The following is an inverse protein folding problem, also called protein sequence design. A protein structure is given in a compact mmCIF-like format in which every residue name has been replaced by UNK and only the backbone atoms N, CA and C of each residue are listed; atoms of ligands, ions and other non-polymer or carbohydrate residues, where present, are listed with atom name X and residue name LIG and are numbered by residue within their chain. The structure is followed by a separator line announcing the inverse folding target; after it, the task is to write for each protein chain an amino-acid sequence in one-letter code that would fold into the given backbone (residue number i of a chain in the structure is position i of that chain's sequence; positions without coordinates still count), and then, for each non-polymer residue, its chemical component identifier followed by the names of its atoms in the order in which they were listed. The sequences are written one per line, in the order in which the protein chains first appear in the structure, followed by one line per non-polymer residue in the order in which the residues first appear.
data_IF_226879811945
#
_entry.id   IF_226879811945
#
_cell.length_a   1.000
_cell.length_b   1.000
_cell.length_c   1.000
_cell.angle_alpha   90.00
_cell.angle_beta   90.00
_cell.angle_gamma   90.00
#
_symmetry.space_group_name_H-M   'P 1'
#
loop_
_entity.id
_entity.type
_entity.pdbx_description
1 polymer ?
#
# COMPACT_ATOMS: atom_id res chain seq x y z
N UNK A 1 3.53 -8.03 7.96
CA UNK A 1 4.73 -7.78 8.38
C UNK A 1 4.33 -6.98 9.36
N UNK A 2 3.04 -5.47 9.62
CA UNK A 2 2.72 -5.22 10.56
C UNK A 2 2.72 -6.30 12.30
N UNK A 3 2.06 -7.14 11.68
CA UNK A 3 1.73 -8.47 12.89
C UNK A 3 2.90 -8.82 13.35
N UNK A 4 3.73 -9.22 12.56
CA UNK A 4 5.10 -9.64 12.79
C UNK A 4 6.12 -8.64 13.81
N UNK A 5 5.83 -7.16 13.42
CA UNK A 5 6.62 -6.14 14.03
C UNK A 5 5.78 -5.87 15.35
N UNK A 6 4.70 -6.02 15.57
CA UNK A 6 3.81 -5.75 16.96
C UNK A 6 3.77 -6.95 17.59
N UNK A 7 4.18 -8.09 17.72
CA UNK A 7 4.30 -9.02 18.37
C UNK A 7 5.83 -9.50 18.78
N UNK A 8 6.54 -8.91 17.66
CA UNK A 8 8.12 -8.56 18.14
C UNK A 8 8.26 -7.39 18.81
N UNK A 9 7.19 -6.31 19.14
CA UNK A 9 7.73 -5.19 19.95
C UNK A 9 7.05 -5.85 21.18
N UNK A 10 6.21 -5.94 21.37
CA UNK A 10 5.30 -6.83 22.89
C UNK A 10 6.40 -7.73 23.60
N UNK A 11 6.87 -9.07 22.80
CA UNK A 11 7.89 -9.57 23.39
C UNK A 11 9.22 -8.92 23.77
N UNK A 12 9.57 -7.64 23.60
CA UNK A 12 10.54 -7.23 23.53
C UNK A 12 10.54 -5.59 24.14
N UNK A 13 9.51 -5.43 24.55
CA UNK A 13 9.49 -3.61 25.41
C UNK A 13 10.30 -3.37 26.29
N UNK A 14 11.13 -4.24 26.88
CA UNK A 14 12.75 -3.30 27.78
C UNK A 14 13.47 -3.62 27.19
N UNK A 15 13.66 -4.43 25.72
CA UNK A 15 14.47 -4.33 25.18
C UNK A 15 15.27 -3.33 24.08
N UNK A 16 16.62 -3.39 23.96
CA UNK A 16 16.53 -1.66 22.64
C UNK A 16 16.13 -2.18 21.03
N UNK A 17 16.08 -3.56 21.05
CA UNK A 17 15.25 -4.41 19.86
C UNK A 17 13.91 -3.88 19.69
N UNK A 18 13.25 -3.69 20.09
CA UNK A 18 12.10 -3.12 20.19
C UNK A 18 12.11 -1.71 19.53
N UNK A 19 12.91 -1.06 19.63
CA UNK A 19 12.83 0.25 18.67
C UNK A 19 13.32 -0.24 17.06
N UNK A 20 13.93 -1.31 16.49
CA UNK A 20 13.44 -1.56 15.66
C UNK A 20 12.35 -2.07 15.18
N UNK A 21 11.64 -2.89 15.88
CA UNK A 21 10.08 -3.13 15.77
C UNK A 21 9.32 -1.68 15.40
N UNK A 22 9.29 -1.14 16.09
CA UNK A 22 8.86 0.50 15.83
C UNK A 22 8.98 1.21 14.99
N UNK A 23 10.32 1.24 14.31
CA UNK A 23 10.72 1.86 13.12
C UNK A 23 9.42 1.26 12.06
N UNK A 24 9.54 0.25 11.81
CA UNK A 24 8.04 -0.42 10.64
C UNK A 24 6.57 -0.31 11.15
N UNK A 25 6.45 0.32 12.44
CA UNK A 25 4.83 0.35 12.50
C UNK A 25 4.74 2.31 12.84
N UNK A 26 3.49 1.78 12.67
CA UNK A 26 2.60 3.69 12.24
C UNK A 26 2.50 3.58 13.51
N UNK A 27 3.20 5.33 13.98
CA UNK A 27 3.23 5.52 14.84
C UNK A 27 1.86 6.18 15.92
N UNK A 28 0.70 6.57 14.71
CA UNK A 28 -0.74 6.84 15.35
C UNK A 28 -1.74 5.12 15.80
N UNK A 29 -1.39 4.39 14.82
CA UNK A 29 -2.07 3.13 15.33
C UNK A 29 -1.41 2.39 16.35
N UNK A 30 -0.16 2.57 16.23
CA UNK A 30 0.65 1.81 17.78
C UNK A 30 0.98 2.62 18.56
N UNK A 31 0.65 3.97 18.75
CA UNK A 31 0.94 4.63 20.10
C UNK A 31 0.99 4.22 21.20
N UNK A 32 0.50 2.81 21.70
CA UNK A 32 0.69 2.64 22.60
C UNK A 32 1.90 1.79 23.15
N UNK A 33 2.57 1.15 21.71
CA UNK A 33 3.80 0.53 21.67
C UNK A 33 4.78 1.10 21.92
N UNK A 34 4.86 2.18 21.08
CA UNK A 34 5.51 3.78 21.19
C UNK A 34 5.77 4.18 22.58
N UNK A 35 4.88 4.61 23.46
CA UNK A 35 4.71 5.17 24.61
C UNK A 35 5.41 4.08 25.31
N UNK A 36 5.04 2.51 25.52
CA UNK A 36 5.97 1.69 26.81
C UNK A 36 7.03 1.66 26.57
N UNK A 37 7.58 1.56 25.10
CA UNK A 37 9.15 0.88 24.65
C UNK A 37 9.73 2.51 24.83
N UNK A 38 9.29 3.68 24.41
CA UNK A 38 10.37 4.42 24.71
C UNK A 38 10.36 5.08 26.14
N UNK A 39 8.84 4.74 26.82
CA UNK A 39 8.65 4.94 28.43
C UNK A 39 10.33 4.03 28.99
N UNK A 40 10.27 2.97 29.20
CA UNK A 40 10.90 1.90 29.23
C UNK A 40 12.63 1.91 29.19
N UNK A 41 12.61 2.37 27.65
CA UNK A 41 13.78 2.31 27.33
C UNK A 41 14.80 4.25 27.43
N UNK A 42 14.20 4.72 27.84
CA UNK A 42 14.54 6.40 28.18
C UNK A 42 15.53 6.76 29.13
N UNK A 43 15.41 6.11 30.32
CA UNK A 43 16.59 5.82 30.76
C UNK A 43 18.22 5.23 30.74
N UNK A 44 17.85 4.58 29.56
CA UNK A 44 19.20 3.53 29.68
C UNK A 44 19.60 4.11 27.88
N UNK A 45 18.85 4.38 26.94
CA UNK A 45 18.90 4.64 25.96
C UNK A 45 18.85 6.06 25.29
N UNK A 46 18.17 6.41 26.32
CA UNK A 46 17.70 8.02 25.80
C UNK A 46 18.44 8.95 25.13
N UNK A 47 20.08 8.54 25.10
CA UNK A 47 21.15 10.05 24.80
C UNK A 47 21.56 8.84 23.00
N UNK A 48 20.74 8.03 22.88
CA UNK A 48 21.78 7.27 21.90
C UNK A 48 20.99 7.44 20.30
N UNK A 49 21.49 8.03 19.39
CA UNK A 49 20.86 8.35 18.07
C UNK A 49 19.88 8.01 18.17
N UNK A 50 19.64 6.62 17.73
CA UNK A 50 18.62 5.75 17.42
C UNK A 50 16.94 6.00 17.94
N UNK A 51 17.47 5.81 19.45
CA UNK A 51 16.24 6.33 20.18
C UNK A 51 16.01 7.69 20.36
N UNK A 52 16.76 8.54 19.59
CA UNK A 52 16.65 10.19 19.22
C UNK A 52 15.23 10.00 17.98
N UNK A 53 15.89 9.34 17.00
CA UNK A 53 15.46 8.96 16.12
C UNK A 53 13.78 8.74 15.98
N UNK A 54 13.52 7.79 16.43
CA UNK A 54 12.23 6.99 16.55
C UNK A 54 11.37 7.55 17.46
N UNK A 55 12.17 8.33 18.93
CA UNK A 55 11.31 9.64 19.72
C UNK A 55 10.82 10.64 18.87
N UNK A 56 11.61 10.83 18.15
CA UNK A 56 11.16 12.31 17.08
C UNK A 56 10.31 11.67 15.87
N UNK A 57 10.08 10.40 15.35
CA UNK A 57 9.00 9.81 14.67
C UNK A 57 7.50 9.84 15.35
N UNK A 58 7.90 9.56 16.87
CA UNK A 58 6.51 9.21 17.56
C UNK A 58 6.34 11.35 17.94
N UNK A 59 6.67 11.84 18.57
CA UNK A 59 6.62 13.45 18.35
C UNK A 59 6.16 14.11 17.60
N UNK A 60 6.83 13.58 16.12
CA UNK A 60 5.94 14.38 15.03
C UNK A 60 4.74 13.66 14.70
N UNK A 61 4.11 12.57 15.28
CA UNK A 61 3.39 12.16 14.51
C UNK A 61 1.76 12.13 15.09
N UNK A 62 2.50 13.20 16.73
CA UNK A 62 1.16 13.67 17.64
C UNK A 62 0.80 14.75 17.60
N UNK A 63 2.04 15.89 17.06
CA UNK A 63 1.77 17.13 17.06
C UNK A 63 0.82 17.57 16.03
N UNK A 64 -0.53 18.22 16.13
CA UNK A 64 -1.23 18.81 15.26
C UNK A 64 -1.09 19.32 14.24
N UNK A 65 0.18 20.27 14.72
CA UNK A 65 0.16 21.28 13.19
C UNK A 65 1.07 20.29 12.02
N UNK A 66 1.78 19.33 12.60
CA UNK A 66 1.85 18.20 11.18
C UNK A 66 0.70 17.48 10.52
N UNK A 67 -0.65 17.47 10.92
CA UNK A 67 -1.53 17.00 10.21
C UNK A 67 -2.22 18.17 9.37
N UNK A 68 -2.08 19.52 9.58
CA UNK A 68 -2.29 20.50 8.85
C UNK A 68 -1.53 20.64 7.61
N UNK A 69 -0.21 20.62 8.11
CA UNK A 69 0.61 20.55 7.05
C UNK A 69 0.88 19.51 5.77
N UNK A 70 0.81 18.16 6.64
CA UNK A 70 0.54 17.48 5.61
C UNK A 70 -0.56 17.23 4.60
N UNK A 71 -1.54 17.19 5.16
CA UNK A 71 -3.05 17.59 4.55
C UNK A 71 -2.55 19.15 3.14
N UNK A 72 -2.19 20.02 4.06
CA UNK A 72 -1.75 21.23 2.52
C UNK A 72 -0.32 20.47 1.96
N UNK A 73 0.51 20.17 1.94
CA UNK A 73 1.03 19.43 1.50
C UNK A 73 0.84 17.80 0.37
N UNK A 74 -0.18 17.24 0.76
CA UNK A 74 -0.90 16.02 0.00
C UNK A 74 -1.85 16.96 -0.84
N UNK A 75 -2.28 18.02 -0.46
CA UNK A 75 -3.14 18.34 -1.52
C UNK A 75 -2.68 19.47 -2.34
N UNK A 76 -1.29 19.79 -1.93
CA UNK A 76 -0.56 20.53 -3.07
C UNK A 76 0.12 19.66 -4.13
N UNK A 77 0.41 18.48 -3.35
CA UNK A 77 1.11 17.44 -4.07
C UNK A 77 0.13 16.44 -5.41
N UNK A 78 -1.41 16.40 -4.82
CA UNK A 78 -2.23 16.24 -5.14
C UNK A 78 -2.34 17.09 -6.38
N UNK A 79 -2.55 18.50 -6.25
CA UNK A 79 -2.62 19.48 -7.07
C UNK A 79 -1.68 19.31 -8.28
N UNK A 80 -0.30 18.89 -7.98
CA UNK A 80 1.07 18.62 -9.04
C UNK A 80 0.86 17.88 -9.93
N UNK A 81 0.27 16.41 -9.10
CA UNK A 81 -0.07 14.82 -9.49
C UNK A 81 -1.24 15.41 -10.55
N UNK A 82 -2.32 15.80 -10.33
CA UNK A 82 -3.33 16.22 -11.52
C UNK A 82 -2.47 17.65 -12.41
N UNK A 83 -1.97 17.43 -13.63
CA UNK A 83 -1.22 17.96 -13.95
C UNK A 83 -2.39 18.44 -14.56
N UNK A 84 -2.40 20.12 -15.52
CA UNK A 84 -2.99 20.77 -15.98
C UNK A 84 -4.10 20.62 -17.27
N UNK A 85 -3.92 18.82 -17.12
CA UNK A 85 -4.68 18.57 -18.45
C UNK A 85 -5.25 16.77 -17.93
N UNK A 86 -5.43 16.57 -16.60
CA UNK A 86 -6.29 15.45 -16.55
C UNK A 86 -7.48 15.74 -17.08
N UNK A 87 -7.94 15.06 -17.72
CA UNK A 87 -9.10 14.92 -18.14
C UNK A 87 -10.73 14.81 -17.17
N UNK A 88 -10.17 13.99 -15.69
CA UNK A 88 -11.03 13.42 -14.93
C UNK A 88 -10.38 13.56 -13.26
N UNK A 89 -11.39 13.92 -12.80
CA UNK A 89 -11.34 14.43 -11.06
C UNK A 89 -11.45 13.51 -10.03
N UNK A 90 -11.58 13.68 -9.07
CA UNK A 90 -12.02 12.84 -8.07
C UNK A 90 -13.52 12.67 -7.95
N UNK A 91 -14.43 12.02 -8.07
CA UNK A 91 -15.74 11.74 -8.14
C UNK A 91 -16.31 11.68 -9.59
N UNK A 92 -15.23 11.95 -10.95
CA UNK A 92 -16.07 11.68 -11.74
C UNK A 92 -16.13 9.99 -12.48
N UNK A 93 -17.10 9.52 -13.04
CA UNK A 93 -17.10 8.68 -13.81
C UNK A 93 -15.80 8.47 -14.75
N UNK A 94 -15.17 6.80 -14.39
CA UNK A 94 -14.22 6.94 -14.97
C UNK A 94 -14.66 5.84 -16.16
N UNK A 95 -13.92 6.63 -17.22
CA UNK A 95 -13.73 6.29 -18.45
C UNK A 95 -13.69 3.43 -18.21
N UNK A 96 -14.49 3.40 -19.02
CA UNK A 96 -14.29 2.10 -19.55
C UNK A 96 -12.72 1.38 -19.89
N UNK A 97 -12.49 0.29 -19.54
CA UNK A 97 -10.99 -0.39 -19.70
C UNK A 97 -12.13 -1.13 -20.53
N UNK A 98 -11.80 -1.99 -21.73
CA UNK A 98 -12.32 -2.85 -22.03
C UNK A 98 -11.26 -3.66 -22.97
N UNK A 99 -10.97 -5.23 -22.71
CA UNK A 99 -9.38 -5.25 -22.76
C UNK A 99 -9.45 -7.13 -22.85
N UNK A 100 -8.38 -8.14 -23.11
CA UNK A 100 -8.77 -9.38 -22.93
C UNK A 100 -8.14 -9.88 -21.79
N UNK A 101 -8.13 -11.19 -21.02
CA UNK A 101 -7.68 -12.03 -20.42
C UNK A 101 -6.51 -12.22 -20.41
N UNK A 102 -6.00 -13.15 -20.25
CA UNK A 102 -4.52 -14.23 -20.54
C UNK A 102 -5.05 -15.25 -21.07
N UNK A 103 -6.73 -15.84 -21.59
CA UNK A 103 -6.94 -16.68 -21.88
C UNK A 103 -7.25 -16.43 -22.93
N UNK A 104 -7.65 -14.41 -23.40
CA UNK A 104 -8.50 -13.78 -24.72
C UNK A 104 -9.84 -13.67 -24.41
N UNK A 105 -10.24 -13.85 -23.41
CA UNK A 105 -11.66 -14.10 -22.76
C UNK A 105 -12.05 -12.03 -22.38
N UNK A 106 -12.78 -11.06 -23.37
CA UNK A 106 -12.88 -9.98 -22.87
C UNK A 106 -13.53 -9.71 -21.58
N UNK A 107 -12.90 -8.69 -20.61
CA UNK A 107 -13.27 -8.15 -19.59
C UNK A 107 -13.50 -6.48 -19.50
N UNK A 108 -14.48 -5.83 -19.03
CA UNK A 108 -14.36 -4.57 -19.03
C UNK A 108 -14.50 -4.39 -17.65
N UNK A 109 -14.17 -3.14 -17.10
CA UNK A 109 -13.91 -2.50 -15.67
C UNK A 109 -15.28 -1.86 -15.34
N UNK A 110 -16.12 -1.72 -16.52
CA UNK A 110 -17.97 -1.65 -16.41
C UNK A 110 -18.44 -2.86 -15.66
N UNK A 111 -18.05 -4.37 -15.67
CA UNK A 111 -18.39 -5.20 -15.21
C UNK A 111 -18.63 -5.18 -13.38
N UNK A 112 -17.56 -4.78 -12.73
CA UNK A 112 -18.00 -4.71 -11.51
C UNK A 112 -18.42 -3.60 -10.95
N UNK A 113 -18.93 -3.09 -11.73
CA UNK A 113 -20.37 -2.10 -11.37
C UNK A 113 -21.22 -2.48 -9.66
N UNK A 114 -21.09 -1.56 -8.62
CA UNK A 114 -21.91 -2.27 -7.67
C UNK A 114 -20.65 -2.53 -6.73
N UNK A 115 -19.37 -3.47 -7.12
CA UNK A 115 -18.32 -3.57 -5.72
C UNK A 115 -17.34 -2.00 -5.65
N UNK A 116 -16.58 -1.99 -4.40
CA UNK A 116 -15.18 -1.36 -4.66
C UNK A 116 -13.75 -1.90 -5.39
N UNK A 117 -13.74 -1.12 -6.57
CA UNK A 117 -13.09 -1.81 -7.57
C UNK A 117 -11.27 -0.80 -7.62
N UNK A 118 -10.31 -1.85 -6.98
CA UNK A 118 -8.79 -1.50 -7.04
C UNK A 118 -8.54 -1.12 -8.81
N UNK A 119 -8.53 0.17 -9.47
CA UNK A 119 -7.58 -0.27 -10.66
C UNK A 119 -5.76 -0.34 -10.25
N UNK A 120 -5.53 -1.14 -10.68
CA UNK A 120 -4.01 -1.66 -10.50
C UNK A 120 -3.40 -1.81 -12.02
N UNK A 121 -2.36 -0.90 -12.35
CA UNK A 121 -1.58 -0.69 -13.35
C UNK A 121 -0.20 -1.00 -12.97
N UNK A 122 0.49 -2.24 -13.53
CA UNK A 122 1.67 -3.45 -12.91
C UNK A 122 2.42 -3.41 -14.57
N UNK A 123 3.47 -4.69 -14.23
CA UNK A 123 4.16 -5.41 -15.16
C UNK A 123 4.89 -6.00 -14.52
N UNK A 124 5.05 -7.39 -15.38
CA UNK A 124 6.43 -8.78 -14.61
C UNK A 124 7.33 -8.04 -14.47
N UNK A 125 7.51 -6.89 -15.11
CA UNK A 125 9.39 -6.84 -14.85
C UNK A 125 9.28 -5.32 -14.07
N UNK A 126 7.90 -5.06 -13.41
CA UNK A 126 7.94 -3.85 -12.41
C UNK A 126 8.55 -4.20 -11.17
N UNK A 127 9.73 -4.16 -10.62
CA UNK A 127 9.89 -4.75 -9.20
C UNK A 127 9.61 -4.13 -7.92
N UNK A 128 9.21 -2.49 -8.22
CA UNK A 128 8.37 -1.63 -7.40
C UNK A 128 6.99 -2.66 -7.65
N UNK A 129 6.35 -2.83 -8.50
CA UNK A 129 4.91 -2.95 -8.50
C UNK A 129 4.61 -4.88 -7.89
N UNK A 130 5.39 -5.27 -8.27
CA UNK A 130 5.94 -6.74 -7.76
C UNK A 130 6.39 -6.85 -6.27
N UNK A 131 6.62 -6.19 -5.57
CA UNK A 131 6.77 -5.88 -4.19
C UNK A 131 5.18 -5.85 -3.78
N UNK A 132 4.44 -4.54 -4.26
CA UNK A 132 3.25 -4.25 -3.54
C UNK A 132 1.86 -5.15 -4.27
N UNK A 133 2.40 -6.40 -4.78
CA UNK A 133 1.27 -7.31 -5.33
C UNK A 133 0.80 -8.69 -3.95
N UNK A 134 1.99 -8.72 -3.18
CA UNK A 134 1.64 -9.58 -1.89
C UNK A 134 0.43 -8.90 -1.06
N UNK A 135 -0.11 -7.28 -1.23
CA UNK A 135 -0.80 -6.44 -0.22
C UNK A 135 -2.12 -6.41 -1.15
N UNK A 136 -1.83 -6.70 -2.77
CA UNK A 136 -3.45 -6.83 -2.94
C UNK A 136 -4.11 -8.14 -3.13
N UNK A 137 -3.17 -9.04 -2.60
CA UNK A 137 -3.50 -10.17 -2.64
C UNK A 137 -4.42 -10.49 -1.21
N UNK A 138 -3.51 -9.90 -0.28
CA UNK A 138 -3.83 -10.14 1.04
C UNK A 138 -5.63 -9.26 1.39
N UNK A 139 -5.68 -7.85 0.17
CA UNK A 139 -6.81 -6.99 0.33
C UNK A 139 -8.08 -7.74 -0.60
N UNK A 140 -7.92 -8.16 -1.28
CA UNK A 140 -8.48 -9.42 -2.16
C UNK A 140 -9.23 -9.83 -1.37
N UNK A 141 -8.40 -11.51 -0.81
CA UNK A 141 -8.31 -12.50 0.26
C UNK A 141 -10.04 -11.72 1.06
N UNK A 142 -9.27 -10.59 1.59
CA UNK A 142 -9.56 -10.52 2.90
C UNK A 142 -11.43 -9.32 2.59
N UNK A 143 -11.53 -8.77 1.71
CA UNK A 143 -12.44 -8.17 1.18
C UNK A 143 -13.32 -8.15 0.01
N UNK A 144 -12.68 -9.46 -0.76
CA UNK A 144 -13.88 -9.50 -1.91
C UNK A 144 -15.03 -10.10 -1.71
N UNK A 145 -15.38 -10.75 -0.74
CA UNK A 145 -17.13 -10.98 -0.15
C UNK A 145 -17.31 -9.84 0.54
N UNK A 146 -17.01 -8.87 0.77
CA UNK A 146 -17.52 -8.07 0.99
C UNK A 146 -17.67 -6.64 -0.37
N UNK A 147 -17.59 -7.33 -1.42
CA UNK A 147 -17.94 -6.67 -2.54
C UNK A 147 -16.65 -5.55 -2.77
N UNK A 148 -15.64 -5.93 -2.69
CA UNK A 148 -14.28 -5.61 -3.34
C UNK A 148 -14.15 -6.02 -4.70
N UNK A 149 -13.27 -5.89 -5.51
CA UNK A 149 -12.84 -6.41 -6.14
C UNK A 149 -11.12 -5.94 -7.14
N UNK A 150 -10.53 -6.38 -7.93
CA UNK A 150 -9.44 -5.88 -8.33
C UNK A 150 -9.62 -5.77 -10.13
N UNK A 151 -9.56 -4.91 -10.86
CA UNK A 151 -8.72 -4.81 -12.16
C UNK A 151 -7.67 -4.87 -12.17
N UNK A 152 -7.11 -5.52 -12.81
CA UNK A 152 -5.25 -5.79 -12.99
C UNK A 152 -5.06 -5.69 -14.47
N UNK A 153 -4.53 -4.00 -15.01
CA UNK A 153 -4.38 -3.76 -16.15
C UNK A 153 -3.11 -3.61 -16.51
N UNK A 154 -2.15 -4.87 -17.23
CA UNK A 154 -1.02 -5.27 -17.41
C UNK A 154 -0.23 -4.53 -18.75
N UNK A 155 0.65 -4.11 -18.30
CA UNK A 155 1.45 -3.30 -19.19
C UNK A 155 2.82 -3.98 -20.19
N UNK A 156 2.92 -4.87 -20.05
CA UNK A 156 3.53 -6.21 -20.50
C UNK A 156 3.56 -6.41 -22.36
N UNK A 157 3.88 -6.74 -23.36
CA UNK A 157 3.71 -7.13 -24.16
C UNK A 157 4.18 -9.05 -24.57
N UNK A 158 4.25 -9.55 -23.63
CA UNK A 158 4.64 -10.87 -23.68
C UNK A 158 3.56 -11.77 -22.47
N UNK A 159 2.74 -12.56 -23.60
CA UNK A 159 1.66 -12.87 -22.41
C UNK A 159 2.52 -14.11 -21.18
N UNK A 160 3.00 -14.96 -21.68
CA UNK A 160 3.88 -15.62 -21.29
C UNK A 160 4.63 -15.62 -19.70
N UNK A 161 5.52 -14.61 -19.87
CA UNK A 161 6.00 -13.53 -19.14
C UNK A 161 4.86 -12.85 -17.36
N UNK A 162 3.66 -12.61 -18.38
CA UNK A 162 3.02 -11.93 -17.79
C UNK A 162 2.02 -13.28 -16.81
N UNK A 163 1.59 -14.65 -17.65
CA UNK A 163 1.08 -15.81 -16.96
C UNK A 163 2.26 -16.29 -15.55
N UNK A 164 3.19 -16.21 -16.32
CA UNK A 164 4.07 -16.23 -15.14
C UNK A 164 3.95 -16.05 -13.81
N UNK A 165 3.95 -14.35 -13.98
CA UNK A 165 4.30 -13.11 -12.89
C UNK A 165 3.25 -13.26 -12.11
N UNK A 166 1.90 -13.39 -12.61
CA UNK A 166 0.11 -13.88 -11.92
C UNK A 166 0.63 -15.22 -10.92
N UNK A 167 1.21 -15.90 -11.32
CA UNK A 167 1.34 -17.09 -10.85
C UNK A 167 2.18 -17.26 -9.74
N UNK A 168 3.36 -16.23 -9.72
CA UNK A 168 4.11 -16.14 -8.85
C UNK A 168 4.29 -15.88 -8.08
N UNK A 169 3.26 -14.73 -7.63
CA UNK A 169 2.94 -13.88 -7.02
C UNK A 169 1.21 -14.13 -6.24
N UNK A 170 1.26 -15.18 -6.58
CA UNK A 170 -0.45 -15.57 -5.71
C UNK A 170 -1.19 -14.58 -6.51
N UNK A 171 -1.41 -13.97 -7.30
CA UNK A 171 -2.76 -13.12 -7.92
C UNK A 171 -3.84 -13.61 -8.18
N UNK A 172 -4.82 -14.11 -7.11
CA UNK A 172 -6.18 -14.96 -7.44
C UNK A 172 -7.28 -14.23 -8.03
N UNK A 173 -6.96 -12.60 -8.13
CA UNK A 173 -8.25 -12.07 -8.95
C UNK A 173 -8.62 -12.42 -10.29
N UNK A 174 -9.32 -12.32 -10.77
CA UNK A 174 -10.01 -13.08 -12.15
C UNK A 174 -9.89 -11.94 -13.41
N UNK A 175 -9.77 -10.80 -12.73
CA UNK A 175 -10.09 -9.07 -13.64
C UNK A 175 -8.07 -9.12 -14.08
N UNK A 176 -7.85 -9.44 -14.67
CA UNK A 176 -6.18 -9.64 -14.99
C UNK A 176 -6.31 -9.39 -16.58
N UNK A 177 -6.41 -7.71 -17.62
CA UNK A 177 -6.32 -7.82 -18.89
C UNK A 177 -4.98 -7.17 -19.13
N UNK A 178 -5.17 -7.14 -20.66
CA UNK A 178 -3.75 -6.34 -21.33
C UNK A 178 -4.46 -6.38 -22.89
N UNK A 179 -3.70 -5.29 -23.39
CA UNK A 179 -4.06 -4.92 -25.19
C UNK A 179 -2.76 -5.51 -25.21
N UNK A 180 -1.85 -6.49 -24.64
CA UNK A 180 -0.23 -6.73 -25.25
C UNK A 180 0.62 -5.60 -26.44
N UNK A 181 0.29 -4.75 -25.93
CA UNK A 181 0.89 -3.82 -26.48
C UNK A 181 2.14 -2.86 -26.10
N UNK A 182 1.76 -2.94 -24.67
CA UNK A 182 2.89 -2.90 -24.06
C UNK A 182 3.15 -0.92 -23.38
#
# INVERSE_FOLDING_TARGET
LNDLSEGFVEANENSPAALAGLENLNPKTYFRDYETVLGNLRKEYGQTEYFKMINKKYAMSQDPTNLKKKTKQQQVQQKQRTGKNSKYAAGDKAPDIVMNDPNGNERKLSDLRGSVVLLDFWASWCGPCRRENPHVVHAYEKYHSKGFDVFSVRLDSDVNRWKGAIQQDGLVCDNHVSDLQG
#
